data_IF_144008402836
#
_entry.id   IF_144008402836
#
_cell.length_a   1.000
_cell.length_b   1.000
_cell.length_c   1.000
_cell.angle_alpha   90.00
_cell.angle_beta   90.00
_cell.angle_gamma   90.00
#
_symmetry.space_group_name_H-M   'P 1'
#
loop_
_entity.id
_entity.type
_entity.pdbx_description
1 polymer ?
#
# COMPACT_ATOMS: atom_id res chain seq x y z
N UNK A 1 -36.88 22.07 77.19
CA UNK A 1 -36.39 20.72 78.23
C UNK A 1 -36.47 19.63 77.09
N UNK A 2 -35.40 18.69 76.19
CA UNK A 2 -35.22 17.60 75.62
C UNK A 2 -35.31 17.57 74.21
N UNK A 3 -34.30 17.77 73.49
CA UNK A 3 -33.85 17.03 72.08
C UNK A 3 -34.07 15.63 72.36
N UNK A 4 -33.97 14.77 71.13
CA UNK A 4 -33.73 13.13 71.00
C UNK A 4 -33.34 13.33 69.86
N UNK A 5 -31.90 13.79 69.18
CA UNK A 5 -31.23 12.50 68.32
C UNK A 5 -32.37 11.70 67.14
N UNK A 6 -31.84 11.67 65.68
CA UNK A 6 -30.90 11.42 65.20
C UNK A 6 -31.30 10.50 64.30
N UNK A 7 -30.36 10.33 62.69
CA UNK A 7 -29.15 10.66 62.77
C UNK A 7 -28.92 11.15 61.47
N UNK A 8 -27.64 11.77 60.95
CA UNK A 8 -26.98 12.12 59.85
C UNK A 8 -27.08 11.20 58.77
N UNK A 9 -27.53 11.69 57.38
CA UNK A 9 -26.00 11.26 56.20
C UNK A 9 -25.86 10.13 55.75
N UNK A 10 -25.89 10.05 54.52
CA UNK A 10 -24.64 9.71 53.40
C UNK A 10 -24.95 10.46 52.12
N UNK A 11 -24.14 11.53 51.82
CA UNK A 11 -24.30 11.73 50.52
C UNK A 11 -23.47 11.00 49.63
N UNK A 12 -24.77 10.68 48.22
CA UNK A 12 -23.83 9.83 47.04
C UNK A 12 -22.76 10.42 46.76
N UNK A 13 -21.93 9.80 46.36
CA UNK A 13 -20.50 10.10 45.86
C UNK A 13 -20.62 9.88 44.27
N UNK A 14 -20.09 11.17 43.76
CA UNK A 14 -19.80 10.88 42.28
C UNK A 14 -19.19 9.80 41.93
N UNK A 15 -19.40 8.99 40.58
CA UNK A 15 -18.34 8.33 40.01
C UNK A 15 -17.38 9.02 39.95
N UNK A 16 -15.98 8.17 40.13
CA UNK A 16 -14.84 8.62 40.04
C UNK A 16 -13.95 8.49 39.01
N UNK A 17 -14.17 9.89 38.08
CA UNK A 17 -13.17 9.34 36.94
C UNK A 17 -11.59 8.91 37.29
N UNK A 18 -11.00 8.08 37.14
CA UNK A 18 -9.50 7.15 37.61
C UNK A 18 -9.27 8.72 35.70
N UNK A 19 -7.80 9.06 36.22
CA UNK A 19 -7.12 9.94 35.46
C UNK A 19 -6.35 8.44 35.02
N UNK A 20 -6.04 8.13 34.50
CA UNK A 20 -4.87 7.31 34.07
C UNK A 20 -3.56 8.15 33.75
N UNK A 21 -2.89 7.64 34.97
CA UNK A 21 -1.02 8.59 34.85
C UNK A 21 -0.61 8.66 33.66
N UNK A 22 0.47 9.00 32.76
CA UNK A 22 1.11 8.65 31.81
C UNK A 22 2.06 7.92 32.39
N UNK A 23 1.98 6.77 31.78
CA UNK A 23 3.39 5.91 31.89
C UNK A 23 4.29 6.26 30.29
N UNK A 24 5.47 7.12 31.52
CA UNK A 24 6.47 7.10 30.53
C UNK A 24 6.59 5.72 29.65
N UNK A 25 6.86 6.46 28.54
CA UNK A 25 7.14 5.30 27.72
C UNK A 25 9.17 5.44 27.10
N UNK A 26 9.18 4.40 27.47
CA UNK A 26 11.17 4.35 27.16
C UNK A 26 10.79 4.21 25.47
N UNK A 27 11.73 4.47 24.68
CA UNK A 27 11.56 4.46 23.65
C UNK A 27 12.17 3.15 23.27
N UNK A 28 11.83 2.21 22.17
CA UNK A 28 12.10 1.21 21.51
C UNK A 28 13.54 1.95 20.83
N UNK A 29 14.54 2.12 21.61
CA UNK A 29 16.10 2.11 20.98
C UNK A 29 16.87 0.70 20.57
N UNK A 30 17.18 0.62 19.02
CA UNK A 30 18.75 0.27 18.66
C UNK A 30 19.65 -0.17 19.42
N UNK A 31 19.66 -1.71 19.16
CA UNK A 31 21.16 -2.11 20.00
C UNK A 31 22.16 -2.03 18.82
N UNK A 32 22.72 -0.71 18.65
CA UNK A 32 24.35 -0.61 18.26
C UNK A 32 24.89 -1.85 19.68
N UNK A 33 25.68 -2.27 18.51
CA UNK A 33 27.14 -3.07 19.60
C UNK A 33 28.34 -1.96 19.40
N UNK A 34 28.16 -1.56 20.16
CA UNK A 34 29.86 -0.35 20.09
C UNK A 34 30.70 -1.83 20.62
N UNK A 35 31.72 -2.09 19.64
CA UNK A 35 32.94 -2.87 20.60
C UNK A 35 34.14 -1.88 20.46
N UNK A 36 34.44 -1.08 21.03
CA UNK A 36 35.66 -0.41 21.45
C UNK A 36 37.00 -0.99 21.14
N UNK A 37 37.89 -0.72 20.36
CA UNK A 37 39.69 -1.16 20.89
C UNK A 37 40.86 -1.00 19.94
N UNK A 38 41.30 0.41 20.32
CA UNK A 38 42.97 0.72 20.18
C UNK A 38 43.39 1.01 19.16
N UNK A 39 43.55 2.57 19.26
CA UNK A 39 44.39 2.88 18.64
C UNK A 39 45.96 2.59 19.11
N UNK A 40 46.90 2.57 18.55
CA UNK A 40 48.60 3.55 18.93
C UNK A 40 48.65 4.55 17.45
N UNK A 41 49.38 5.43 18.02
CA UNK A 41 50.16 6.27 16.98
C UNK A 41 51.76 5.72 16.72
N UNK A 42 51.91 6.31 15.41
CA UNK A 42 53.28 6.62 15.22
C UNK A 42 54.35 5.86 14.65
N UNK A 43 55.06 5.78 13.42
CA UNK A 43 56.61 5.88 13.12
C UNK A 43 56.43 6.68 11.61
N UNK A 44 57.19 7.51 11.52
CA UNK A 44 57.42 8.15 10.18
C UNK A 44 58.52 6.91 9.01
N UNK A 45 58.43 6.89 8.00
CA UNK A 45 59.52 6.65 6.96
C UNK A 45 58.97 7.47 5.60
N UNK A 46 59.83 8.03 5.03
CA UNK A 46 60.07 8.47 3.57
C UNK A 46 60.96 8.03 3.27
N UNK A 47 60.30 7.18 2.27
CA UNK A 47 60.99 6.38 0.82
C UNK A 47 60.18 7.13 -0.36
N UNK A 48 60.67 7.78 -1.41
CA UNK A 48 60.04 7.67 -2.98
C UNK A 48 60.10 6.48 -3.46
N UNK A 49 59.30 6.08 -5.04
CA UNK A 49 59.80 5.74 -6.18
C UNK A 49 58.66 5.94 -7.16
N UNK A 50 59.03 6.36 -8.08
CA UNK A 50 58.79 6.49 -9.21
C UNK A 50 58.28 5.19 -10.11
N UNK A 51 56.98 4.91 -10.85
CA UNK A 51 57.25 4.03 -11.90
C UNK A 51 56.18 4.23 -12.46
N UNK A 52 55.77 4.48 -14.00
CA UNK A 52 55.24 4.39 -15.20
C UNK A 52 53.75 4.08 -14.89
N UNK A 53 53.02 4.85 -15.26
CA UNK A 53 51.87 4.47 -16.98
C UNK A 53 52.04 3.40 -17.53
N UNK A 54 50.82 2.16 -17.38
CA UNK A 54 49.83 2.13 -18.88
C UNK A 54 48.67 1.62 -18.91
N UNK A 55 48.11 2.41 -19.46
CA UNK A 55 46.43 2.40 -19.74
C UNK A 55 46.17 1.30 -20.08
N UNK A 56 45.01 0.27 -19.93
CA UNK A 56 43.98 -0.61 -21.11
C UNK A 56 42.55 0.00 -20.40
N UNK A 57 42.33 -0.09 -22.09
CA UNK A 57 40.99 0.61 -22.53
C UNK A 57 39.57 -0.70 -22.73
N UNK A 58 38.15 0.02 -22.42
CA UNK A 58 37.15 -0.48 -22.35
C UNK A 58 37.41 -1.39 -23.98
N UNK A 59 36.63 -2.40 -24.52
CA UNK A 59 36.41 -2.52 -25.79
C UNK A 59 34.70 -2.34 -25.76
N UNK A 60 34.67 -1.73 -26.83
CA UNK A 60 33.67 -1.18 -27.59
C UNK A 60 32.94 -2.17 -28.91
N UNK A 61 31.65 -2.89 -28.86
CA UNK A 61 31.07 -4.46 -29.02
C UNK A 61 30.68 -3.48 -30.55
N UNK A 62 31.47 -4.35 -31.14
CA UNK A 62 30.98 -3.72 -32.79
C UNK A 62 32.23 -4.71 -33.66
N UNK A 63 31.93 -5.66 -34.56
CA UNK A 63 33.40 -6.40 -35.46
C UNK A 63 33.24 -7.94 -34.78
N UNK A 64 32.70 -8.94 -35.44
CA UNK A 64 32.46 -9.44 -36.78
C UNK A 64 31.58 -10.37 -36.74
N UNK A 65 31.15 -10.23 -38.52
CA UNK A 65 30.16 -11.22 -38.99
C UNK A 65 31.12 -12.38 -39.14
N UNK A 66 30.67 -13.62 -39.40
CA UNK A 66 31.02 -14.96 -39.69
C UNK A 66 29.55 -15.21 -39.96
N UNK A 67 29.96 -15.97 -41.58
CA UNK A 67 28.87 -16.33 -42.48
C UNK A 67 29.52 -18.25 -42.50
N UNK A 68 28.68 -19.06 -42.09
CA UNK A 68 29.37 -20.36 -42.72
C UNK A 68 27.80 -21.39 -42.94
N UNK A 69 28.46 -22.32 -43.67
CA UNK A 69 27.47 -22.70 -44.74
C UNK A 69 26.65 -23.88 -44.37
N UNK A 70 25.06 -24.61 -44.60
CA UNK A 70 24.37 -25.18 -44.74
C UNK A 70 25.13 -26.64 -44.89
N UNK A 71 24.85 -27.56 -44.20
CA UNK A 71 24.05 -28.58 -45.17
C UNK A 71 22.91 -29.42 -44.41
N UNK A 72 21.97 -29.89 -45.61
CA UNK A 72 20.98 -30.78 -46.01
C UNK A 72 20.47 -31.76 -44.85
N UNK A 73 18.89 -31.79 -45.21
CA UNK A 73 18.13 -33.10 -45.56
C UNK A 73 16.61 -33.01 -45.44
N UNK A 74 15.92 -32.80 -46.94
CA UNK A 74 15.27 -33.94 -47.06
C UNK A 74 14.40 -34.34 -46.66
N UNK A 75 13.39 -34.58 -47.01
CA UNK A 75 11.83 -35.54 -46.59
C UNK A 75 10.78 -34.82 -44.94
N UNK A 76 9.90 -34.21 -45.36
CA UNK A 76 8.64 -34.56 -45.12
C UNK A 76 7.10 -33.70 -45.56
N UNK A 77 5.92 -33.49 -45.47
CA UNK A 77 5.05 -33.26 -46.40
C UNK A 77 4.01 -32.72 -46.40
N UNK A 78 3.15 -32.35 -47.32
CA UNK A 78 2.36 -31.11 -47.44
C UNK A 78 1.13 -30.69 -46.45
N UNK A 79 0.70 -29.61 -46.60
CA UNK A 79 0.31 -29.01 -45.76
C UNK A 79 -1.34 -29.61 -45.91
N UNK A 80 -2.27 -29.83 -45.56
CA UNK A 80 -3.66 -29.72 -45.43
C UNK A 80 -4.28 -28.43 -44.82
N UNK A 81 -5.18 -27.63 -45.85
CA UNK A 81 -5.54 -26.19 -45.36
C UNK A 81 -7.21 -26.77 -45.48
N UNK A 82 -8.12 -26.10 -44.66
CA UNK A 82 -8.40 -26.08 -43.27
C UNK A 82 -9.80 -26.62 -43.32
N UNK A 83 -10.19 -27.70 -42.48
CA UNK A 83 -11.36 -28.57 -42.04
C UNK A 83 -12.72 -27.34 -41.25
N UNK A 84 -13.58 -27.09 -41.69
CA UNK A 84 -14.69 -26.31 -41.54
C UNK A 84 -14.97 -27.09 -40.01
N UNK A 85 -15.22 -26.18 -39.10
CA UNK A 85 -15.77 -26.30 -37.80
C UNK A 85 -16.39 -24.71 -37.54
N UNK A 86 -17.58 -24.70 -37.91
CA UNK A 86 -18.59 -23.53 -37.10
C UNK A 86 -18.22 -23.75 -35.62
N UNK A 87 -18.10 -22.30 -35.00
CA UNK A 87 -17.85 -22.52 -33.32
C UNK A 87 -19.22 -23.10 -32.78
N UNK A 88 -19.55 -23.76 -31.97
CA UNK A 88 -21.36 -23.42 -31.40
C UNK A 88 -21.41 -22.55 -31.32
N UNK A 89 -22.97 -22.21 -31.30
CA UNK A 89 -23.60 -20.82 -30.78
C UNK A 89 -23.06 -20.48 -29.48
N UNK A 90 -23.03 -19.13 -29.40
CA UNK A 90 -23.41 -18.37 -28.22
C UNK A 90 -23.93 -18.51 -27.05
N UNK A 91 -23.92 -19.69 -26.49
CA UNK A 91 -25.29 -19.90 -25.17
C UNK A 91 -24.83 -18.62 -24.82
N UNK A 92 -25.23 -17.64 -24.34
CA UNK A 92 -25.65 -16.70 -23.32
C UNK A 92 -24.71 -16.80 -21.96
N UNK A 93 -23.69 -15.99 -21.39
CA UNK A 93 -22.95 -15.47 -20.32
C UNK A 93 -24.76 -15.60 -19.04
N UNK A 94 -24.59 -16.38 -18.11
CA UNK A 94 -25.52 -16.16 -17.16
C UNK A 94 -24.93 -15.47 -16.34
N UNK A 95 -25.86 -13.88 -15.89
CA UNK A 95 -25.26 -12.86 -15.42
C UNK A 95 -25.41 -13.06 -13.90
N UNK A 96 -25.44 -14.32 -13.20
CA UNK A 96 -24.80 -15.19 -11.99
C UNK A 96 -23.96 -16.23 -11.55
N UNK A 97 -22.85 -15.50 -11.50
CA UNK A 97 -22.00 -15.85 -10.42
C UNK A 97 -20.60 -14.95 -9.95
N UNK A 98 -21.20 -14.08 -9.05
CA UNK A 98 -19.79 -13.09 -9.13
C UNK A 98 -19.58 -13.73 -7.37
N UNK A 99 -18.09 -13.78 -7.23
CA UNK A 99 -17.84 -14.38 -6.19
C UNK A 99 -18.33 -13.04 -4.63
N UNK A 100 -18.72 -13.61 -3.25
CA UNK A 100 -19.38 -12.66 -2.43
C UNK A 100 -18.40 -11.80 -1.89
N UNK A 101 -17.17 -11.77 -1.91
CA UNK A 101 -15.82 -10.90 -1.65
C UNK A 101 -15.94 -9.35 -2.21
N UNK A 102 -16.81 -9.01 -2.92
CA UNK A 102 -16.21 -7.66 -3.64
C UNK A 102 -17.73 -6.31 -3.71
N UNK A 103 -18.88 -6.56 -3.22
CA UNK A 103 -20.18 -6.11 -3.66
C UNK A 103 -20.35 -4.90 -2.08
N UNK A 104 -19.30 -3.74 -2.08
CA UNK A 104 -19.61 -2.83 -0.90
C UNK A 104 -20.94 -1.91 -1.91
N UNK A 105 -21.57 -1.67 -1.10
CA UNK A 105 -22.96 -1.25 -1.61
C UNK A 105 -22.64 0.20 -2.11
N UNK A 106 -22.31 0.39 -3.59
CA UNK A 106 -22.19 2.00 -3.67
C UNK A 106 -23.31 2.72 -3.79
N UNK A 107 -24.24 3.06 -2.38
CA UNK A 107 -24.85 3.78 -2.04
C UNK A 107 -25.10 3.49 -0.64
N UNK A 108 -24.69 4.33 0.45
CA UNK A 108 -25.20 4.49 2.05
C UNK A 108 -26.18 5.45 1.49
N UNK A 109 -27.57 5.16 1.45
CA UNK A 109 -28.53 5.70 1.52
C UNK A 109 -28.85 6.52 3.02
N UNK A 110 -28.08 8.07 3.22
CA UNK A 110 -29.61 8.25 4.39
C UNK A 110 -31.04 8.86 4.47
N UNK A 111 -31.08 8.52 5.63
CA UNK A 111 -32.29 8.54 6.27
C UNK A 111 -33.74 9.91 5.32
N UNK A 112 -32.53 10.54 5.31
CA UNK A 112 -33.02 11.69 4.53
C UNK A 112 -33.26 12.05 3.20
N UNK A 113 -33.44 11.31 2.44
CA UNK A 113 -34.15 11.52 1.20
C UNK A 113 -32.75 12.56 0.13
N UNK A 114 -31.77 12.78 0.72
CA UNK A 114 -30.58 13.61 0.29
C UNK A 114 -29.95 12.71 -0.85
N UNK A 115 -29.89 12.82 -2.20
CA UNK A 115 -28.91 11.81 -3.15
C UNK A 115 -27.68 12.02 -2.82
N UNK A 116 -26.83 11.31 -2.02
CA UNK A 116 -25.38 10.86 -1.80
C UNK A 116 -24.94 10.39 -2.68
N UNK A 117 -24.19 11.72 -3.75
CA UNK A 117 -23.49 11.46 -5.30
C UNK A 117 -22.04 10.63 -4.65
N UNK A 118 -22.33 9.77 -4.91
CA UNK A 118 -21.21 8.55 -4.37
C UNK A 118 -20.14 9.39 -5.60
N UNK A 119 -18.79 9.62 -5.22
CA UNK A 119 -17.67 10.48 -5.57
C UNK A 119 -16.66 9.29 -6.24
N UNK A 120 -16.74 8.66 -7.41
CA UNK A 120 -16.03 7.84 -7.57
C UNK A 120 -15.22 7.10 -9.03
N UNK A 121 -13.96 6.98 -9.31
CA UNK A 121 -13.10 6.78 -10.27
C UNK A 121 -13.08 5.90 -11.20
N UNK A 122 -13.12 5.52 -12.53
CA UNK A 122 -12.85 4.15 -12.13
C UNK A 122 -11.51 4.69 -13.48
N UNK A 123 -10.21 3.60 -13.28
CA UNK A 123 -9.03 3.87 -13.79
C UNK A 123 -8.62 2.95 -14.55
N UNK A 124 -8.74 2.04 -15.92
CA UNK A 124 -8.11 1.24 -16.81
C UNK A 124 -6.69 1.44 -16.65
N UNK A 125 -6.02 0.16 -16.07
CA UNK A 125 -4.50 0.16 -15.88
C UNK A 125 -3.86 -0.78 -17.41
N UNK A 126 -3.54 -0.55 -18.44
CA UNK A 126 -2.97 -1.53 -19.31
C UNK A 126 -1.98 -2.36 -19.16
N UNK A 127 -0.70 -1.31 -18.56
CA UNK A 127 0.75 -1.87 -17.78
C UNK A 127 0.62 -1.55 -16.44
N UNK A 128 2.18 -2.28 -15.88
CA UNK A 128 2.55 -1.83 -14.40
C UNK A 128 3.09 -0.24 -14.39
N UNK A 129 3.62 0.44 -15.68
CA UNK A 129 3.44 1.75 -15.94
C UNK A 129 2.33 2.48 -15.05
N UNK A 130 1.15 2.23 -16.11
CA UNK A 130 -0.44 2.52 -15.95
C UNK A 130 -0.43 3.03 -14.36
N UNK A 131 -0.33 1.30 -13.77
CA UNK A 131 -0.69 1.94 -12.41
C UNK A 131 0.26 2.31 -11.62
N UNK A 132 1.67 2.05 -11.69
CA UNK A 132 2.70 3.52 -11.11
C UNK A 132 2.41 4.94 -11.65
N UNK A 133 1.90 5.29 -12.51
CA UNK A 133 1.33 7.00 -12.97
C UNK A 133 0.37 7.09 -12.00
N UNK A 134 -0.67 5.96 -11.63
CA UNK A 134 -1.92 6.17 -10.66
C UNK A 134 -1.37 6.43 -9.32
N UNK A 135 -0.62 5.42 -8.55
CA UNK A 135 0.29 5.98 -7.32
C UNK A 135 0.99 7.12 -7.28
N UNK A 136 1.97 7.39 -8.30
CA UNK A 136 2.39 8.60 -8.12
C UNK A 136 1.56 9.62 -8.00
N UNK A 137 0.30 9.66 -8.72
CA UNK A 137 -0.56 11.02 -8.81
C UNK A 137 -1.47 11.22 -7.63
N UNK A 138 -1.32 9.92 -6.83
CA UNK A 138 -1.80 9.66 -5.31
C UNK A 138 -1.19 10.09 -4.61
N UNK A 139 0.12 9.49 -4.37
CA UNK A 139 1.12 10.35 -3.51
C UNK A 139 1.78 11.98 -3.94
N UNK A 140 1.53 12.18 -4.80
CA UNK A 140 1.57 13.65 -5.13
C UNK A 140 0.22 14.59 -4.45
N UNK A 141 -0.95 14.18 -4.59
CA UNK A 141 -2.28 14.80 -4.54
C UNK A 141 -2.58 14.54 -3.22
N UNK A 142 -1.82 13.72 -2.02
CA UNK A 142 -1.89 13.49 -0.90
C UNK A 142 -1.42 14.33 0.32
N UNK A 143 -2.40 14.77 1.08
CA UNK A 143 -2.20 15.63 2.43
C UNK A 143 -2.50 14.90 3.35
N UNK A 144 -1.75 15.47 4.41
CA UNK A 144 -1.58 15.07 5.97
C UNK A 144 -3.21 14.48 6.35
N UNK A 145 -3.28 13.39 7.03
CA UNK A 145 -4.77 12.67 7.58
C UNK A 145 -5.17 11.95 6.06
N UNK A 146 -4.51 11.70 5.18
CA UNK A 146 -5.17 10.64 4.34
C UNK A 146 -5.22 9.37 4.32
N UNK A 147 -5.79 8.59 4.14
CA UNK A 147 -6.25 7.57 4.29
C UNK A 147 -6.34 6.49 3.18
N UNK A 148 -6.02 5.55 2.58
CA UNK A 148 -6.60 5.02 1.88
C UNK A 148 -6.34 3.31 2.10
N UNK A 149 -7.74 3.28 1.85
CA UNK A 149 -8.05 1.52 1.97
C UNK A 149 -7.98 0.94 0.69
N UNK A 150 -6.93 -0.41 0.69
CA UNK A 150 -6.99 -1.11 -0.63
C UNK A 150 -7.20 -2.31 -0.41
N UNK A 151 -8.17 -2.76 -1.23
CA UNK A 151 -8.52 -3.97 -1.56
C UNK A 151 -8.67 -5.00 -2.94
N UNK A 152 -8.48 -6.23 -2.97
CA UNK A 152 -8.75 -6.52 -3.95
C UNK A 152 -7.77 -8.15 -4.06
N UNK A 153 -7.85 -8.80 -4.64
CA UNK A 153 -7.36 -10.39 -4.43
C UNK A 153 -6.04 -10.59 -4.18
N UNK A 154 -5.52 -11.87 -3.55
CA UNK A 154 -3.88 -11.92 -3.84
C UNK A 154 -3.18 -11.89 -5.18
N UNK A 155 -1.86 -11.22 -4.91
CA UNK A 155 -1.12 -10.48 -6.26
C UNK A 155 -2.08 -9.59 -7.33
N UNK A 156 -3.15 -9.06 -6.88
CA UNK A 156 -3.60 -7.98 -7.74
C UNK A 156 -2.89 -6.81 -7.84
N UNK A 157 -1.92 -6.71 -7.01
CA UNK A 157 -0.67 -5.30 -6.68
C UNK A 157 -1.07 -4.31 -6.08
N UNK A 158 -1.63 -4.73 -4.82
CA UNK A 158 -1.56 -3.77 -3.94
C UNK A 158 -0.54 -3.22 -3.27
N UNK A 159 0.23 -4.32 -3.02
CA UNK A 159 1.79 -3.48 -2.77
C UNK A 159 2.74 -3.21 -3.21
N UNK A 160 2.36 -3.24 -4.87
CA UNK A 160 3.07 -2.30 -6.27
C UNK A 160 2.61 -1.18 -6.23
N UNK A 161 0.91 -1.02 -5.88
CA UNK A 161 0.76 0.29 -6.08
C UNK A 161 1.02 1.46 -4.53
N UNK A 162 1.01 0.24 -3.54
CA UNK A 162 1.77 1.01 -2.47
C UNK A 162 3.14 1.50 -2.45
N UNK A 163 4.00 1.31 -2.89
CA UNK A 163 5.25 1.41 -3.86
C UNK A 163 5.31 2.81 -4.59
N UNK A 164 4.55 2.99 -5.37
CA UNK A 164 4.14 3.73 -6.20
C UNK A 164 3.85 5.10 -5.70
N UNK A 165 2.52 4.64 -4.62
CA UNK A 165 2.18 5.70 -3.53
C UNK A 165 3.77 6.78 -3.01
N UNK A 166 4.22 5.79 -2.26
CA UNK A 166 5.46 6.35 -1.81
C UNK A 166 6.23 7.17 -2.42
N UNK A 167 6.75 6.05 -3.58
CA UNK A 167 7.39 7.03 -4.42
C UNK A 167 6.72 8.50 -4.96
N UNK A 168 5.51 8.21 -5.28
CA UNK A 168 4.90 10.33 -5.08
C UNK A 168 4.85 10.89 -4.31
N UNK A 169 4.91 10.19 -2.74
CA UNK A 169 5.11 11.07 -1.84
C UNK A 169 6.41 11.61 -1.52
N UNK A 170 7.49 11.37 -2.43
CA UNK A 170 8.66 11.80 -2.31
C UNK A 170 9.54 10.98 -1.14
N UNK A 171 9.22 9.38 -0.90
CA UNK A 171 9.74 8.22 -0.11
C UNK A 171 10.35 7.46 -1.05
N UNK A 172 11.20 6.51 -0.48
CA UNK A 172 12.46 5.85 -1.41
C UNK A 172 11.35 4.51 -1.73
N UNK A 173 10.79 3.89 -3.11
CA UNK A 173 10.15 2.89 -3.35
C UNK A 173 10.91 1.21 -3.32
N UNK A 174 12.14 1.59 -2.83
CA UNK A 174 12.93 0.11 -2.63
C UNK A 174 13.01 -0.19 -1.03
N UNK A 175 12.41 0.78 -0.62
CA UNK A 175 12.19 0.28 0.99
C UNK A 175 11.04 -0.42 1.40
N UNK A 176 10.18 0.03 0.40
CA UNK A 176 8.57 -0.51 0.25
C UNK A 176 8.75 -2.28 0.31
N UNK A 177 7.80 -2.51 1.25
CA UNK A 177 7.63 -4.32 1.35
C UNK A 177 6.07 -4.17 1.75
N UNK A 178 6.03 -5.46 1.30
CA UNK A 178 4.54 -6.10 2.15
C UNK A 178 4.92 -5.98 3.70
N UNK A 179 4.00 -5.44 4.47
CA UNK A 179 4.12 -6.06 6.13
C UNK A 179 3.60 -6.43 6.46
N UNK A 180 3.23 -7.75 5.70
CA UNK A 180 2.27 -8.93 6.24
C UNK A 180 2.84 -9.62 7.11
N UNK A 181 3.72 -9.65 8.05
CA UNK A 181 4.32 -10.12 8.87
C UNK A 181 4.31 -9.05 10.35
N UNK A 182 4.71 -7.97 10.37
CA UNK A 182 5.22 -6.68 10.95
C UNK A 182 3.79 -6.07 11.24
N UNK A 183 3.14 -6.15 10.64
CA UNK A 183 1.27 -5.69 10.33
C UNK A 183 1.36 -4.25 9.81
N UNK A 184 2.56 -3.45 10.72
CA UNK A 184 2.49 -2.04 10.02
C UNK A 184 4.26 -2.04 10.09
N UNK A 185 4.28 -1.06 8.64
CA UNK A 185 5.36 -0.51 8.50
C UNK A 185 5.45 1.12 8.55
N UNK A 186 6.48 1.70 9.11
CA UNK A 186 6.97 3.27 8.32
C UNK A 186 7.64 3.34 7.61
N UNK A 187 7.60 4.61 6.39
CA UNK A 187 8.41 5.17 5.35
C UNK A 187 8.74 6.73 5.58
N UNK A 188 9.63 6.57 5.47
CA UNK A 188 10.19 8.18 5.50
C UNK A 188 10.16 8.39 4.08
N UNK A 189 8.89 9.74 4.07
CA UNK A 189 8.63 10.37 3.02
C UNK A 189 8.26 11.77 3.10
N UNK A 190 7.96 12.95 2.11
CA UNK A 190 7.06 14.04 2.10
C UNK A 190 6.70 14.26 3.78
N UNK A 191 5.32 13.03 3.50
CA UNK A 191 4.49 12.68 4.68
C UNK A 191 5.02 11.61 5.35
N UNK A 192 4.89 11.03 6.79
CA UNK A 192 5.23 10.16 6.69
C UNK A 192 4.08 8.65 6.90
N UNK A 193 4.30 7.66 5.89
CA UNK A 193 3.84 7.12 5.56
C UNK A 193 3.57 5.86 6.43
N UNK A 194 2.11 5.71 7.05
CA UNK A 194 2.26 4.05 7.53
C UNK A 194 1.38 2.76 6.61
N UNK A 195 1.93 1.90 6.53
CA UNK A 195 1.61 1.18 5.66
C UNK A 195 1.32 -0.46 6.75
N UNK A 196 -0.03 -0.82 6.60
CA UNK A 196 -0.80 -1.77 7.09
C UNK A 196 -1.12 -2.85 6.28
N UNK A 197 -0.78 -3.92 6.49
CA UNK A 197 -0.86 -5.30 5.84
C UNK A 197 -2.44 -5.98 6.94
N UNK A 198 -3.50 -5.73 6.65
CA UNK A 198 -4.57 -6.47 7.51
C UNK A 198 -4.54 -8.44 7.05
N UNK A 199 -4.41 -8.85 6.35
CA UNK A 199 -4.34 -10.10 5.95
C UNK A 199 -4.06 -10.89 7.12
N UNK A 200 -3.57 -10.82 7.96
CA UNK A 200 -3.41 -11.54 9.22
C UNK A 200 -4.45 -11.49 10.43
N UNK A 201 -5.18 -10.49 10.31
CA UNK A 201 -5.57 -9.32 11.37
C UNK A 201 -7.27 -11.06 11.59
N UNK A 202 -7.46 -11.35 12.45
CA UNK A 202 -8.29 -12.43 12.59
C UNK A 202 -9.97 -11.55 13.48
N UNK A 203 -9.90 -10.31 13.54
CA UNK A 203 -10.43 -9.43 14.08
C UNK A 203 -10.47 -7.93 14.05
N UNK A 204 -11.44 -7.03 14.08
CA UNK A 204 -11.24 -5.74 14.25
C UNK A 204 -10.59 -5.77 15.76
N UNK A 205 -10.71 -6.04 16.58
CA UNK A 205 -10.31 -5.90 17.82
C UNK A 205 -8.68 -6.04 17.47
N UNK A 206 -8.03 -7.42 16.87
CA UNK A 206 -6.66 -7.42 16.42
C UNK A 206 -6.10 -6.15 15.82
N UNK A 207 -7.12 -5.70 15.69
CA UNK A 207 -6.47 -4.28 14.66
C UNK A 207 -6.46 -3.04 15.44
N UNK A 208 -7.48 -3.04 16.54
CA UNK A 208 -7.73 -1.92 17.66
C UNK A 208 -6.15 -2.11 18.64
N UNK A 209 -6.07 -3.67 18.66
CA UNK A 209 -4.88 -3.42 20.17
C UNK A 209 -3.40 -2.96 19.15
N UNK A 210 -3.35 -2.48 18.37
CA UNK A 210 -2.45 -1.95 17.34
C UNK A 210 -1.66 0.06 18.01
N UNK A 211 -3.64 0.19 18.34
CA UNK A 211 -3.31 1.57 18.42
C UNK A 211 -3.62 2.20 17.41
N UNK A 212 -4.30 1.93 16.05
CA UNK A 212 -4.74 2.65 15.10
C UNK A 212 -5.17 4.10 15.03
N UNK A 213 -5.46 4.84 16.41
CA UNK A 213 -5.84 6.19 16.68
C UNK A 213 -4.98 6.82 16.49
N UNK A 214 -3.74 6.45 16.55
CA UNK A 214 -2.51 7.10 17.01
C UNK A 214 -2.12 8.19 15.40
N UNK A 215 -1.94 6.61 14.23
CA UNK A 215 -1.91 7.48 13.28
C UNK A 215 -3.26 7.67 11.83
N UNK A 216 -4.07 6.64 12.51
CA UNK A 216 -5.51 7.13 11.51
C UNK A 216 -5.65 8.68 11.67
N UNK A 217 -4.92 9.18 13.03
CA UNK A 217 -5.83 10.73 13.15
C UNK A 217 -4.50 11.78 13.09
N UNK A 218 -3.37 10.95 12.57
CA UNK A 218 -1.99 11.48 12.33
C UNK A 218 -1.92 12.07 11.60
N UNK A 219 -0.79 13.35 11.15
CA UNK A 219 -0.45 14.35 10.20
C UNK A 219 0.26 13.05 8.55
N UNK A 220 0.30 12.39 9.18
CA UNK A 220 0.64 10.92 7.81
C UNK A 220 -0.38 10.94 6.98
N UNK A 221 0.78 10.25 5.79
CA UNK A 221 -0.77 9.18 5.41
C UNK A 221 -0.52 7.46 5.65
N UNK A 222 -2.06 6.96 5.54
CA UNK A 222 -1.99 5.66 6.07
C UNK A 222 -2.64 5.04 4.84
N UNK A 223 -1.84 3.67 4.24
CA UNK A 223 -1.75 2.90 3.45
C UNK A 223 -2.25 1.47 3.89
N UNK A 224 -3.40 1.18 3.97
CA UNK A 224 -4.11 0.06 4.28
C UNK A 224 -4.94 -1.37 3.42
N UNK A 225 -3.63 -1.90 3.34
CA UNK A 225 -3.96 -3.54 2.45
C UNK A 225 -5.15 -4.19 3.08
N UNK A 226 -5.48 -4.82 2.26
CA UNK A 226 -7.08 -5.55 3.19
C UNK A 226 -7.70 -5.26 3.66
N UNK A 227 -7.78 -3.89 3.68
CA UNK A 227 -8.96 -2.95 4.76
C UNK A 227 -10.42 -3.20 4.68
N UNK A 228 -11.15 -4.62 4.18
CA UNK A 228 -12.31 -5.08 4.12
C UNK A 228 -12.43 -5.85 5.11
N UNK A 229 -11.00 -6.35 5.85
CA UNK A 229 -10.97 -7.11 7.23
C UNK A 229 -11.17 -6.05 8.61
N UNK A 230 -11.46 -4.60 8.23
CA UNK A 230 -11.04 -4.03 9.26
C UNK A 230 -12.05 -3.05 9.32
N UNK A 231 -13.49 -2.96 8.48
CA UNK A 231 -13.96 -1.64 7.91
C UNK A 231 -15.03 -1.03 8.62
N UNK A 232 -14.94 -1.26 9.82
CA UNK A 232 -15.49 -1.32 10.63
C UNK A 232 -14.69 0.24 11.71
N UNK A 233 -13.81 -0.11 11.54
CA UNK A 233 -12.51 0.84 11.95
C UNK A 233 -11.49 1.68 11.19
N UNK A 234 -12.02 1.58 9.90
CA UNK A 234 -11.55 2.78 9.02
C UNK A 234 -11.94 4.20 9.44
N UNK A 235 -11.46 5.53 9.33
CA UNK A 235 -12.43 6.65 9.77
C UNK A 235 -13.59 6.90 8.65
N UNK A 236 -14.58 7.54 9.07
CA UNK A 236 -15.43 7.91 7.88
C UNK A 236 -15.00 8.62 6.38
N UNK A 237 -14.06 9.80 6.80
CA UNK A 237 -13.30 10.09 5.69
C UNK A 237 -12.13 9.46 4.85
N UNK A 238 -12.24 8.55 3.82
CA UNK A 238 -11.09 7.97 3.37
C UNK A 238 -11.59 7.45 1.65
N UNK A 239 -9.80 6.91 0.97
CA UNK A 239 -10.23 6.86 -0.34
C UNK A 239 -9.94 5.12 -0.48
N UNK A 240 -11.48 4.67 -1.18
CA UNK A 240 -11.57 3.18 -1.53
C UNK A 240 -10.79 3.00 -2.86
N UNK A 241 -10.13 1.94 -2.41
CA UNK A 241 -9.70 1.76 -4.15
C UNK A 241 -9.57 0.16 -3.80
N UNK A 242 -9.96 -0.44 -4.81
CA UNK A 242 -10.52 -1.60 -5.43
C UNK A 242 -9.79 -1.52 -6.51
N UNK A 243 -8.36 -2.98 -6.47
CA UNK A 243 -8.05 -3.52 -7.70
C UNK A 243 -8.19 -5.01 -8.10
N UNK A 244 -8.68 -5.07 -9.30
CA UNK A 244 -9.04 -6.47 -9.88
C UNK A 244 -7.98 -6.26 -11.13
N UNK A 245 -7.96 -7.48 -11.57
CA UNK A 245 -6.98 -8.36 -12.16
C UNK A 245 -7.85 -8.05 -13.52
N UNK A 246 -7.56 -7.71 -14.50
CA UNK A 246 -8.02 -7.56 -15.64
C UNK A 246 -6.82 -8.72 -16.75
N UNK A 247 -5.80 -9.11 -16.75
CA UNK A 247 -4.74 -9.43 -17.53
C UNK A 247 -3.40 -9.70 -16.74
N UNK A 248 -2.11 -10.00 -17.27
CA UNK A 248 -0.93 -10.38 -16.63
C UNK A 248 -0.63 -9.32 -15.74
N UNK A 249 -0.89 -8.33 -16.97
CA UNK A 249 0.19 -6.78 -16.42
C UNK A 249 -0.68 -5.57 -16.02
N UNK A 250 -2.33 -5.95 -16.77
CA UNK A 250 -3.26 -4.55 -16.44
C UNK A 250 -4.03 -5.36 -15.49
N UNK A 251 -4.57 -3.52 -14.76
CA UNK A 251 -5.53 -3.94 -13.58
C UNK A 251 -6.74 -3.03 -14.08
N UNK A 252 -7.54 -3.16 -13.26
CA UNK A 252 -9.00 -1.95 -13.33
C UNK A 252 -9.10 -1.76 -12.01
N UNK A 253 -8.83 -0.10 -11.54
CA UNK A 253 -9.01 0.17 -10.31
C UNK A 253 -10.46 1.18 -10.28
N UNK A 254 -11.05 0.68 -9.34
CA UNK A 254 -11.81 1.59 -8.62
C UNK A 254 -11.54 2.37 -7.23
N UNK A 255 -12.03 3.33 -7.50
CA UNK A 255 -11.51 4.80 -5.98
C UNK A 255 -12.79 5.04 -5.99
N UNK A 256 -13.30 5.26 -4.59
CA UNK A 256 -14.39 5.62 -4.31
C UNK A 256 -14.21 6.78 -3.20
N UNK A 257 -14.53 8.07 -2.89
CA UNK A 257 -14.59 9.15 -1.77
C UNK A 257 -15.40 8.65 -1.18
N UNK A 258 -15.33 8.80 0.40
CA UNK A 258 -16.29 8.60 1.77
C UNK A 258 -16.51 9.51 2.51
N UNK A 259 -15.74 10.82 1.92
CA UNK A 259 -15.59 12.12 2.76
C UNK A 259 -15.27 13.57 1.99
N UNK A 260 -15.45 14.50 2.13
CA UNK A 260 -15.03 15.64 1.68
C UNK A 260 -13.29 15.11 1.78
N UNK A 261 -12.54 14.86 2.16
CA UNK A 261 -11.00 15.05 2.04
C UNK A 261 -10.61 14.20 1.12
N UNK A 262 -11.32 12.92 0.84
CA UNK A 262 -10.73 11.75 0.13
C UNK A 262 -11.21 11.95 -1.31
N UNK A 263 -12.11 12.82 -1.52
CA UNK A 263 -13.29 13.33 -2.84
C UNK A 263 -12.22 14.72 -3.16
N UNK A 264 -11.94 15.63 -2.42
CA UNK A 264 -10.70 16.49 -2.81
C UNK A 264 -9.27 15.88 -3.69
N UNK A 265 -8.97 14.73 -2.86
CA UNK A 265 -8.17 13.87 -3.40
C UNK A 265 -8.10 13.10 -4.49
N UNK A 266 -9.45 12.66 -4.72
CA UNK A 266 -10.52 11.62 -6.09
C UNK A 266 -10.24 13.05 -7.55
N UNK A 267 -10.59 14.25 -7.00
CA UNK A 267 -10.36 15.47 -8.00
C UNK A 267 -9.24 15.97 -8.29
N UNK A 268 -8.05 15.34 -7.71
CA UNK A 268 -6.69 15.75 -8.62
C UNK A 268 -5.96 14.71 -9.08
N UNK A 269 -6.81 13.23 -9.32
CA UNK A 269 -6.64 12.11 -10.04
C UNK A 269 -6.50 12.00 -11.16
N UNK A 270 -5.61 11.08 -12.14
CA UNK A 270 -6.25 11.21 -13.69
C UNK A 270 -7.35 10.69 -14.03
N UNK A 271 -8.17 10.99 -14.60
CA UNK A 271 -9.39 10.87 -14.85
C UNK A 271 -10.97 11.03 -14.36
N UNK A 272 -10.45 12.28 -13.02
CA UNK A 272 -11.59 12.51 -12.62
C UNK A 272 -12.27 13.57 -12.98
#
# INVERSE_FOLDING_TARGET
MHNADGPSKKPETPCGRRVAQPKQHLPYQQRRDDSQGGEPQAASDRTEHQATVAGERFPDPRDELHVDETPSASSLPDCPSPINKAPPSLSRCNPAVAPPFCAFPSLLVSRDGNHIRVHSLQFDSLSENDTQRLGLALGRAASPETVVALCGEMGSGKTRFVRAVVEGLEGSPTDVSSPTFVLLQQYSARLLVHHVDAYRLTSETDFLDLGPEEWLTGPGVVLIEWADRISNCLPEDHLDVSITSTGETSRRFALTATGPKSRGLLDQLPGS
#
